data_IF_756659353380
#
_entry.id   IF_756659353380
#
_cell.length_a   1.000
_cell.length_b   1.000
_cell.length_c   1.000
_cell.angle_alpha   90.00
_cell.angle_beta   90.00
_cell.angle_gamma   90.00
#
_symmetry.space_group_name_H-M   'P 1'
#
loop_
_entity.id
_entity.type
_entity.pdbx_description
1 polymer ?
#
# COMPACT_ATOMS: atom_id res chain seq x y z
N UNK A 1 23.96 -16.34 12.36
CA UNK A 1 23.70 -16.67 10.87
C UNK A 1 24.52 -14.67 10.17
N UNK A 2 25.38 -15.77 9.16
CA UNK A 2 26.11 -14.96 8.72
C UNK A 2 25.61 -14.83 6.79
N UNK A 3 25.32 -13.44 6.71
CA UNK A 3 24.38 -13.05 5.23
C UNK A 3 25.34 -12.51 4.43
N UNK A 4 25.68 -13.01 3.42
CA UNK A 4 26.38 -12.55 2.13
C UNK A 4 25.83 -12.50 0.96
N UNK A 5 26.11 -11.40 0.18
CA UNK A 5 26.03 -11.43 -1.72
C UNK A 5 27.04 -12.12 -1.62
N UNK A 6 26.34 -12.84 -3.23
CA UNK A 6 27.24 -13.59 -3.69
C UNK A 6 26.37 -14.12 -5.23
N UNK A 7 27.29 -14.19 -6.45
CA UNK A 7 26.34 -14.69 -7.43
C UNK A 7 25.15 -15.90 -7.13
N UNK A 8 23.96 -15.65 -7.53
CA UNK A 8 22.99 -16.94 -7.02
C UNK A 8 23.61 -18.20 -7.83
N UNK A 9 23.37 -19.41 -7.08
CA UNK A 9 23.77 -20.64 -7.69
C UNK A 9 22.49 -20.96 -8.34
N UNK A 10 22.18 -21.49 -9.42
CA UNK A 10 21.03 -22.24 -9.84
C UNK A 10 20.11 -21.68 -10.71
N UNK A 11 20.14 -19.98 -10.34
CA UNK A 11 18.96 -19.41 -10.70
C UNK A 11 19.25 -18.99 -12.30
N UNK A 12 19.56 -19.82 -13.50
CA UNK A 12 20.40 -19.63 -14.19
C UNK A 12 18.90 -19.82 -14.89
N UNK A 13 18.75 -18.38 -15.89
CA UNK A 13 18.10 -18.58 -17.35
C UNK A 13 16.59 -19.04 -16.89
N UNK A 14 16.09 -17.72 -16.95
CA UNK A 14 14.52 -17.55 -16.82
C UNK A 14 14.32 -16.05 -17.76
N UNK A 15 15.26 -15.51 -18.44
CA UNK A 15 14.63 -14.01 -18.96
C UNK A 15 16.09 -13.48 -19.76
N UNK A 16 15.78 -12.86 -20.63
CA UNK A 16 16.76 -12.84 -21.44
C UNK A 16 18.02 -11.23 -21.14
N UNK A 17 18.41 -11.22 -19.62
CA UNK A 17 19.08 -10.45 -19.23
C UNK A 17 20.16 -11.23 -18.88
N UNK A 18 21.64 -10.35 -20.49
CA UNK A 18 22.88 -11.63 -20.26
C UNK A 18 23.86 -10.71 -18.81
N UNK A 19 23.96 -10.51 -17.70
CA UNK A 19 24.23 -10.30 -16.47
C UNK A 19 24.21 -11.37 -14.97
N UNK A 20 25.23 -11.27 -14.25
CA UNK A 20 25.60 -12.16 -13.34
C UNK A 20 24.18 -12.11 -12.58
N UNK A 21 22.75 -12.28 -12.22
CA UNK A 21 22.28 -12.30 -10.43
C UNK A 21 22.84 -12.62 -9.52
N UNK A 22 22.71 -11.22 -8.70
CA UNK A 22 23.29 -11.18 -7.32
C UNK A 22 22.35 -11.65 -5.97
N UNK A 23 22.81 -12.55 -5.23
CA UNK A 23 21.57 -13.06 -4.46
C UNK A 23 22.69 -12.69 -2.78
N UNK A 24 21.19 -12.32 -1.93
CA UNK A 24 21.66 -12.84 -0.44
C UNK A 24 21.68 -14.33 -0.29
N UNK A 25 22.73 -14.83 0.17
CA UNK A 25 22.77 -15.84 0.94
C UNK A 25 22.92 -16.26 2.75
N UNK A 26 22.00 -16.62 2.96
CA UNK A 26 22.22 -17.12 4.42
C UNK A 26 23.23 -18.60 4.39
N UNK A 27 24.76 -18.00 4.88
CA UNK A 27 25.82 -19.28 5.50
C UNK A 27 25.37 -20.40 6.17
N UNK A 28 24.28 -20.20 6.66
CA UNK A 28 23.69 -21.25 7.95
C UNK A 28 22.86 -22.00 7.43
N UNK A 29 22.28 -21.59 6.25
CA UNK A 29 21.00 -22.62 5.63
C UNK A 29 21.34 -22.82 4.46
N UNK A 30 22.41 -22.14 3.53
CA UNK A 30 22.01 -22.26 2.40
C UNK A 30 20.99 -21.23 0.87
N UNK A 31 20.17 -20.58 2.03
CA UNK A 31 19.09 -19.93 1.63
C UNK A 31 19.46 -18.62 0.66
N UNK A 32 18.77 -18.76 -0.34
CA UNK A 32 19.27 -18.00 -1.73
C UNK A 32 18.39 -16.80 -1.49
N UNK A 33 18.25 -15.34 -1.61
CA UNK A 33 17.48 -14.43 -2.00
C UNK A 33 17.72 -13.87 -3.10
N UNK A 34 17.27 -13.50 -4.43
CA UNK A 34 17.83 -12.82 -5.75
C UNK A 34 17.79 -11.20 -5.23
N UNK A 35 18.62 -10.79 -5.51
CA UNK A 35 18.12 -8.46 -5.29
C UNK A 35 17.94 -8.45 -6.83
N UNK A 36 16.89 -7.77 -6.79
CA UNK A 36 16.11 -8.08 -8.21
C UNK A 36 16.14 -6.15 -7.60
N UNK A 37 16.14 -5.35 -6.79
CA UNK A 37 16.29 -3.46 -6.78
C UNK A 37 16.99 -3.60 -5.98
N UNK A 38 17.54 -1.96 -5.69
CA UNK A 38 18.42 -1.68 -4.81
C UNK A 38 17.92 -0.16 -4.11
N UNK A 39 17.63 0.44 -3.13
CA UNK A 39 17.69 1.91 -2.58
C UNK A 39 18.92 2.28 -1.58
N UNK A 40 18.82 3.71 -1.36
CA UNK A 40 19.41 4.16 -1.11
C UNK A 40 19.37 4.32 0.54
N UNK A 41 20.58 3.84 1.74
CA UNK A 41 20.14 4.52 2.93
C UNK A 41 21.43 4.66 3.95
N UNK A 42 20.99 4.76 5.03
CA UNK A 42 22.02 5.81 6.19
C UNK A 42 23.62 5.33 5.89
N UNK A 43 23.55 3.77 5.81
CA UNK A 43 24.73 3.17 6.37
C UNK A 43 25.21 2.09 4.73
N UNK A 44 24.95 2.62 3.50
CA UNK A 44 25.02 1.80 1.91
C UNK A 44 23.74 1.97 1.76
N UNK A 45 24.17 0.93 0.67
CA UNK A 45 22.87 0.20 -0.38
C UNK A 45 21.83 -0.20 0.79
N UNK A 46 20.63 -0.02 -0.01
CA UNK A 46 19.21 -1.47 0.87
C UNK A 46 19.13 -2.23 -0.74
N UNK A 47 18.99 -3.47 0.06
CA UNK A 47 19.10 -4.71 -1.08
C UNK A 47 17.78 -5.09 -1.00
N UNK A 48 16.62 -4.86 -2.32
CA UNK A 48 15.66 -5.90 -2.19
C UNK A 48 15.34 -6.60 -2.82
N UNK A 49 14.98 -7.89 -2.26
CA UNK A 49 15.31 -9.55 -2.39
C UNK A 49 13.86 -9.87 -3.03
N UNK A 50 14.34 -10.70 -3.95
CA UNK A 50 12.57 -11.90 -3.70
C UNK A 50 12.86 -12.85 -3.02
N UNK A 51 11.73 -13.13 -1.80
CA UNK A 51 12.15 -14.00 -1.08
C UNK A 51 10.58 -14.76 -1.00
N UNK A 52 10.79 -15.96 -1.03
CA UNK A 52 9.86 -17.10 -0.51
C UNK A 52 9.36 -17.38 0.70
N UNK A 53 10.42 -17.04 1.43
CA UNK A 53 10.63 -17.29 3.38
C UNK A 53 9.68 -16.17 3.54
N UNK A 54 9.35 -14.96 2.87
CA UNK A 54 8.52 -14.00 3.44
C UNK A 54 7.35 -13.55 3.09
N UNK A 55 7.31 -14.34 1.54
CA UNK A 55 6.19 -14.97 1.33
C UNK A 55 4.63 -14.71 2.35
N UNK A 56 3.46 -13.69 2.17
CA UNK A 56 2.39 -13.97 3.10
C UNK A 56 1.52 -14.98 2.43
N UNK A 57 0.30 -15.30 2.75
CA UNK A 57 -0.55 -15.97 2.17
C UNK A 57 -1.49 -15.88 0.82
N UNK A 58 -1.36 -16.85 0.03
CA UNK A 58 -1.47 -16.58 -1.76
C UNK A 58 -0.21 -15.83 -2.17
N UNK A 59 0.50 -15.65 -1.82
CA UNK A 59 1.98 -15.03 -2.28
C UNK A 59 2.80 -15.81 -2.56
N UNK A 60 3.53 -15.66 -4.16
CA UNK A 60 4.27 -16.94 -4.65
C UNK A 60 5.71 -15.88 -3.81
N UNK A 61 6.07 -14.95 -3.53
CA UNK A 61 6.66 -14.73 -3.11
C UNK A 61 6.79 -13.10 -2.31
N UNK A 62 7.24 -12.52 -1.57
CA UNK A 62 7.78 -11.24 -1.24
C UNK A 62 8.38 -10.30 -1.58
N UNK A 63 9.02 -8.96 -1.67
CA UNK A 63 10.19 -8.69 -1.65
C UNK A 63 11.16 -7.98 0.12
N UNK A 64 11.76 -8.47 -0.15
CA UNK A 64 12.84 -8.41 1.99
C UNK A 64 13.81 -7.21 1.26
N UNK A 65 13.83 -6.68 2.19
CA UNK A 65 14.85 -5.80 2.60
C UNK A 65 15.97 -5.71 3.57
N UNK A 66 17.36 -5.94 2.81
CA UNK A 66 18.53 -5.91 3.60
C UNK A 66 19.19 -4.65 3.60
N UNK A 67 19.82 -4.43 4.53
CA UNK A 67 20.96 -3.20 4.58
C UNK A 67 22.12 -3.78 5.71
N UNK A 68 23.11 -2.95 5.76
CA UNK A 68 24.49 -3.39 6.27
C UNK A 68 24.41 -2.13 7.72
N UNK A 69 25.10 -2.96 9.01
CA UNK A 69 24.59 -2.02 10.35
C UNK A 69 26.33 -1.46 10.11
N UNK A 70 26.84 -0.77 11.51
CA UNK A 70 27.39 -0.15 11.32
C UNK A 70 29.12 -0.51 11.28
N UNK A 71 28.87 -1.98 11.83
CA UNK A 71 30.00 -3.20 11.61
C UNK A 71 30.31 -4.06 10.40
N UNK A 72 29.47 -3.30 9.46
CA UNK A 72 29.56 -3.84 8.02
C UNK A 72 28.41 -5.14 7.56
N UNK A 73 28.13 -5.78 8.52
CA UNK A 73 27.24 -6.80 8.82
C UNK A 73 25.52 -7.07 7.95
N UNK A 74 25.45 -7.79 6.83
CA UNK A 74 24.37 -7.54 6.32
C UNK A 74 22.80 -8.10 7.53
N UNK A 75 22.09 -7.18 7.22
CA UNK A 75 21.01 -7.88 8.03
C UNK A 75 19.59 -7.35 7.46
N UNK A 76 18.29 -8.23 7.86
CA UNK A 76 16.72 -8.33 7.23
C UNK A 76 16.38 -6.60 8.10
N UNK A 77 15.74 -5.80 7.28
CA UNK A 77 15.46 -4.55 7.99
C UNK A 77 13.85 -4.92 8.40
N UNK A 78 13.13 -5.95 8.02
CA UNK A 78 11.45 -5.97 8.63
C UNK A 78 11.60 -6.91 9.50
N UNK A 79 13.14 -7.86 9.76
CA UNK A 79 13.34 -9.51 10.05
C UNK A 79 12.67 -10.27 9.13
N UNK A 80 11.81 -11.27 9.58
CA UNK A 80 11.26 -12.23 8.85
C UNK A 80 9.86 -11.80 7.78
N UNK A 81 9.76 -10.57 7.85
CA UNK A 81 8.34 -10.24 7.09
C UNK A 81 8.92 -9.46 5.61
N UNK A 82 7.72 -9.68 4.79
CA UNK A 82 7.84 -8.37 3.70
C UNK A 82 8.19 -7.15 3.79
N UNK A 83 8.80 -6.71 2.80
CA UNK A 83 8.76 -5.29 3.30
C UNK A 83 7.18 -4.36 2.56
N UNK A 84 7.09 -3.73 4.06
CA UNK A 84 5.09 -3.22 4.10
C UNK A 84 5.14 -1.84 2.77
N UNK A 85 4.28 -2.28 1.70
CA UNK A 85 3.63 -1.60 0.58
C UNK A 85 3.13 -0.52 1.70
N UNK A 86 3.63 0.54 0.92
CA UNK A 86 3.35 2.35 1.48
C UNK A 86 1.91 2.75 1.03
N UNK A 87 1.42 3.15 1.25
CA UNK A 87 -0.01 3.82 0.92
C UNK A 87 0.69 4.46 -0.17
N UNK A 88 1.45 5.91 0.18
CA UNK A 88 2.19 6.78 -0.77
C UNK A 88 3.43 6.92 -1.60
N UNK A 89 3.74 5.64 -1.78
CA UNK A 89 4.57 5.14 -2.84
C UNK A 89 3.65 4.51 -4.24
N UNK A 90 3.83 5.86 -5.14
CA UNK A 90 3.15 5.56 -6.18
C UNK A 90 3.69 3.78 -7.14
N UNK A 91 4.69 3.53 -6.75
CA UNK A 91 5.25 1.85 -7.04
C UNK A 91 4.82 1.37 -6.09
N UNK A 92 4.73 -0.28 -6.77
CA UNK A 92 3.93 -1.54 -5.88
C UNK A 92 5.47 -2.25 -5.37
N UNK A 93 6.78 -1.67 -5.93
CA UNK A 93 7.88 -2.70 -5.35
C UNK A 93 9.11 -0.99 -4.29
N UNK A 94 9.81 -2.03 -3.83
CA UNK A 94 10.90 -0.67 -3.19
C UNK A 94 11.90 -0.65 -4.29
N UNK A 95 12.61 0.55 -3.85
CA UNK A 95 13.72 0.98 -4.61
C UNK A 95 14.21 0.58 -6.37
N UNK A 96 15.08 0.79 -6.83
CA UNK A 96 15.20 0.86 -8.44
C UNK A 96 15.54 -0.48 -8.48
N UNK A 97 15.01 -0.89 -10.01
CA UNK A 97 15.26 -2.60 -10.47
C UNK A 97 17.06 -2.03 -10.89
N UNK A 98 17.73 -3.38 -10.46
CA UNK A 98 18.51 -3.75 -11.05
C UNK A 98 18.62 -4.29 -12.42
N UNK A 99 19.95 -3.94 -13.48
CA UNK A 99 19.52 -4.10 -14.60
C UNK A 99 19.88 -5.84 -15.39
N UNK A 100 20.16 -6.66 -14.07
CA UNK A 100 20.22 -8.54 -14.15
C UNK A 100 19.11 -8.85 -13.69
N UNK A 101 17.94 -8.08 -12.91
CA UNK A 101 16.48 -8.55 -12.93
C UNK A 101 15.50 -8.48 -13.47
N UNK A 102 14.54 -9.63 -13.13
CA UNK A 102 13.66 -9.74 -14.75
C UNK A 102 12.53 -8.88 -14.19
N UNK A 103 12.42 -8.36 -15.63
CA UNK A 103 10.98 -7.90 -15.93
C UNK A 103 9.88 -8.27 -15.20
N UNK A 104 9.84 -9.35 -15.13
CA UNK A 104 8.40 -10.41 -14.85
C UNK A 104 8.36 -10.26 -13.32
N UNK A 105 9.35 -9.95 -12.64
CA UNK A 105 9.15 -9.86 -11.36
C UNK A 105 8.59 -8.44 -10.97
N UNK A 106 8.82 -7.27 -11.31
CA UNK A 106 7.98 -6.51 -11.04
C UNK A 106 6.33 -6.29 -11.56
N UNK A 107 6.07 -6.96 -13.13
CA UNK A 107 4.69 -7.13 -13.40
C UNK A 107 4.39 -8.08 -12.50
N UNK A 108 4.65 -8.97 -11.40
CA UNK A 108 4.06 -9.80 -10.55
C UNK A 108 3.45 -8.58 -9.47
N UNK A 109 4.57 -8.09 -9.03
CA UNK A 109 4.59 -7.00 -7.78
C UNK A 109 3.02 -5.94 -8.49
N UNK A 110 3.03 -5.71 -9.35
CA UNK A 110 2.71 -4.73 -10.07
C UNK A 110 0.70 -5.18 -10.43
N UNK A 111 0.47 -6.27 -10.72
CA UNK A 111 -0.59 -6.35 -11.34
C UNK A 111 -1.02 -7.90 -10.63
N UNK A 112 0.48 -9.17 -10.21
CA UNK A 112 -0.48 -10.25 -10.20
C UNK A 112 -0.50 -10.61 -8.42
N UNK A 113 0.11 -9.90 -7.62
CA UNK A 113 0.51 -10.06 -6.40
C UNK A 113 -0.64 -9.83 -5.65
N UNK A 114 -1.36 -10.69 -4.25
CA UNK A 114 -2.71 -10.43 -3.71
C UNK A 114 -2.14 -9.43 -3.20
N UNK A 115 -3.45 -8.09 -3.46
CA UNK A 115 -3.61 -6.73 -3.19
C UNK A 115 -3.03 -5.62 -4.30
N UNK A 116 -2.41 -6.32 -5.43
CA UNK A 116 -1.75 -5.65 -6.31
C UNK A 116 -2.71 -4.64 -6.69
N UNK A 117 -4.22 -4.95 -7.53
CA UNK A 117 -4.97 -4.28 -7.90
C UNK A 117 -6.13 -3.45 -6.79
N UNK A 118 -5.81 -3.64 -5.51
CA UNK A 118 -6.46 -2.90 -4.31
C UNK A 118 -5.20 -1.74 -4.53
N UNK A 119 -4.31 -1.74 -4.00
CA UNK A 119 -2.91 -1.07 -3.93
C UNK A 119 -2.94 0.37 -5.30
N UNK A 120 -2.94 -0.31 -6.34
CA UNK A 120 -3.18 0.47 -7.99
C UNK A 120 -4.30 1.36 -7.75
N UNK A 121 -5.64 0.86 -7.17
CA UNK A 121 -6.65 1.84 -7.07
C UNK A 121 -6.11 3.27 -6.01
N UNK A 122 -6.06 2.50 -5.32
CA UNK A 122 -5.22 3.71 -3.93
C UNK A 122 -4.63 5.01 -4.27
N UNK A 123 -3.33 4.28 -5.08
CA UNK A 123 -2.12 5.38 -5.69
C UNK A 123 -2.85 5.88 -7.08
N UNK A 124 -3.96 5.67 -7.30
CA UNK A 124 -4.75 6.16 -9.29
C UNK A 124 -5.89 6.72 -8.90
N UNK A 125 -6.96 6.43 -7.86
CA UNK A 125 -8.20 6.86 -7.41
C UNK A 125 -7.96 8.37 -6.65
N UNK A 126 -8.65 9.24 -6.92
CA UNK A 126 -9.08 10.02 -6.22
C UNK A 126 -10.48 10.12 -5.84
N UNK A 127 -10.61 9.96 -4.12
CA UNK A 127 -12.43 9.77 -4.33
C UNK A 127 -13.08 10.99 -3.61
N UNK A 128 -14.07 10.92 -4.12
CA UNK A 128 -15.00 12.15 -4.05
C UNK A 128 -14.43 12.46 -2.09
N UNK A 129 -15.06 14.02 -1.75
CA UNK A 129 -14.54 14.31 -0.18
C UNK A 129 -15.75 13.46 0.59
N UNK A 130 -17.03 13.25 0.28
CA UNK A 130 -18.18 12.44 1.15
C UNK A 130 -17.79 10.97 1.17
N UNK A 131 -16.55 10.39 0.86
CA UNK A 131 -16.36 9.18 0.58
C UNK A 131 -15.70 8.58 1.92
N UNK A 132 -16.09 7.60 2.70
CA UNK A 132 -15.65 7.53 4.20
C UNK A 132 -14.71 6.21 3.59
N UNK A 133 -13.73 6.42 2.92
CA UNK A 133 -12.66 5.24 2.53
C UNK A 133 -11.51 5.66 3.34
N UNK A 134 -10.91 5.23 4.28
CA UNK A 134 -9.60 5.51 4.89
C UNK A 134 -8.19 5.19 3.83
N UNK A 135 -7.07 6.39 4.16
CA UNK A 135 -6.08 6.06 2.86
C UNK A 135 -6.31 6.47 1.85
N UNK A 136 -7.43 6.43 0.89
CA UNK A 136 -7.24 6.98 -0.28
C UNK A 136 -7.23 8.41 -0.03
N UNK A 137 -6.72 9.33 -1.12
CA UNK A 137 -6.65 10.52 -1.85
C UNK A 137 -8.05 11.26 -1.74
N UNK A 138 -8.22 12.23 -1.23
CA UNK A 138 -10.05 12.84 -1.43
C UNK A 138 -9.55 13.90 -2.01
N UNK A 139 -10.57 14.41 -2.83
CA UNK A 139 -11.11 15.92 -3.15
C UNK A 139 -11.06 16.60 -2.56
N UNK A 140 -10.49 18.06 -2.11
CA UNK A 140 -10.96 18.45 -1.07
C UNK A 140 -12.55 18.88 -0.71
N UNK A 141 -12.97 18.95 0.27
CA UNK A 141 -14.58 19.34 0.62
C UNK A 141 -15.04 20.60 -0.20
N UNK A 142 -15.84 21.08 -0.86
CA UNK A 142 -15.84 21.90 -0.87
C UNK A 142 -16.79 23.37 -0.36
N UNK A 143 -15.65 24.69 -0.24
CA UNK A 143 -16.26 25.36 0.78
C UNK A 143 -17.30 25.87 1.11
N UNK A 144 -17.91 25.66 0.21
CA UNK A 144 -19.52 25.76 0.71
C UNK A 144 -20.55 24.71 0.42
N UNK A 145 -20.20 24.22 1.51
CA UNK A 145 -21.41 23.05 2.04
C UNK A 145 -22.36 23.60 1.80
N UNK A 146 -23.49 24.26 0.51
CA UNK A 146 -24.69 24.38 0.63
C UNK A 146 -25.49 22.94 1.11
N UNK A 147 -25.72 22.84 2.36
CA UNK A 147 -26.87 21.97 2.83
C UNK A 147 -28.00 22.15 1.98
N UNK A 148 -28.16 20.93 1.66
CA UNK A 148 -29.32 20.65 0.16
C UNK A 148 -30.28 21.48 1.04
N UNK A 149 -30.56 22.43 0.76
CA UNK A 149 -32.19 23.25 1.07
C UNK A 149 -33.56 21.92 0.47
N UNK A 150 -33.37 21.54 1.96
CA UNK A 150 -35.09 21.42 1.92
C UNK A 150 -35.63 22.46 1.59
N UNK A 151 -35.96 22.19 0.15
CA UNK A 151 -36.32 23.19 -0.86
C UNK A 151 -38.13 22.66 -0.59
N UNK A 152 -38.82 22.52 0.49
CA UNK A 152 -40.06 22.31 0.92
C UNK A 152 -40.67 23.58 0.25
N UNK A 153 -41.67 22.94 -0.57
CA UNK A 153 -42.33 23.92 -1.09
C UNK A 153 -43.74 24.55 0.13
N UNK A 154 -43.84 25.83 -0.09
CA UNK A 154 -44.58 26.04 1.15
C UNK A 154 -45.43 25.54 1.96
N UNK A 155 -44.65 25.43 3.37
CA UNK A 155 -45.31 25.23 4.84
C UNK A 155 -45.17 26.15 4.96
N UNK A 156 -46.02 27.50 4.62
CA UNK A 156 -46.18 28.12 5.84
C UNK A 156 -47.76 28.61 6.18
N UNK A 157 -48.70 27.47 6.20
CA UNK A 157 -50.61 27.42 6.49
C UNK A 157 -50.62 26.84 6.96
N UNK A 158 -49.90 25.95 7.94
CA UNK A 158 -50.36 24.49 8.63
C UNK A 158 -50.10 24.67 10.60
N UNK A 159 -49.14 25.84 10.76
CA UNK A 159 -49.02 26.03 12.04
C UNK A 159 -50.02 27.23 12.86
N UNK A 160 -50.64 27.65 11.87
CA UNK A 160 -51.55 28.59 13.11
C UNK A 160 -52.74 27.87 13.38
N UNK A 161 -53.04 26.71 13.01
CA UNK A 161 -54.66 26.08 12.91
C UNK A 161 -54.36 25.22 14.14
N UNK A 162 -53.10 24.43 14.67
CA UNK A 162 -53.28 23.41 15.46
C UNK A 162 -53.28 24.58 16.89
N UNK A 163 -52.76 25.67 16.83
CA UNK A 163 -52.23 26.36 18.07
C UNK A 163 -53.40 27.01 18.66
N UNK A 164 -54.58 27.12 17.91
CA UNK A 164 -56.21 28.17 17.86
C UNK A 164 -56.82 26.80 18.46
N UNK A 165 -56.55 25.83 17.77
CA UNK A 165 -57.31 24.51 18.61
C UNK A 165 -57.29 24.05 19.41
N UNK A 166 -55.99 23.85 20.21
CA UNK A 166 -55.34 23.52 21.83
C UNK A 166 -55.81 24.29 22.53
N UNK A 167 -56.03 26.05 22.34
CA UNK A 167 -56.30 27.19 23.19
C UNK A 167 -57.67 26.59 23.46
N UNK A 168 -58.59 26.45 22.49
CA UNK A 168 -60.10 26.71 22.73
C UNK A 168 -60.76 25.19 23.76
N UNK A 169 -59.61 24.10 23.41
CA UNK A 169 -60.08 23.40 24.52
C UNK A 169 -59.32 23.30 25.71
N UNK A 170 -58.51 23.78 26.14
CA UNK A 170 -58.25 24.33 27.50
C UNK A 170 -59.04 25.46 28.55
N UNK A 171 -59.70 26.24 27.33
CA UNK A 171 -60.40 27.45 28.09
C UNK A 171 -62.13 26.58 28.05
N UNK A 172 -62.57 25.83 27.44
CA UNK A 172 -63.78 25.21 28.45
C UNK A 172 -63.84 24.18 29.27
N UNK A 173 -62.69 23.84 29.77
CA UNK A 173 -62.79 22.89 30.88
C UNK A 173 -62.49 23.60 32.21
N UNK A 174 -62.89 25.04 32.94
CA UNK A 174 -63.11 25.84 33.88
C UNK A 174 -64.65 26.45 34.08
#
# INVERSE_FOLDING_TARGET
MTLNIQPCTGMGGGGTASTTKNCIVDSATGSQEEIISMGNGPNGPIYYTKSTSAAGPGQAWAQRAYTRNMQGDLYSVYGTGGVPRQINNPQPYAGTPVTSADPQDFTYLEDSAPGAGAFKKMTTYIGGWWMNIFGLRKEPAPQTLQAEGFDTPNMNIIVGVVAAGMIYHIMRRK
#
